data_IF_482950602693
#
_entry.id   IF_482950602693
#
_cell.length_a   1.000
_cell.length_b   1.000
_cell.length_c   1.000
_cell.angle_alpha   90.00
_cell.angle_beta   90.00
_cell.angle_gamma   90.00
#
_symmetry.space_group_name_H-M   'P 1'
#
loop_
_entity.id
_entity.type
_entity.pdbx_description
1 polymer ?
#
# COMPACT_ATOMS: atom_id res chain seq x y z
N UNK A 1 -0.20 15.99 -10.89
CA UNK A 1 -0.29 15.60 -9.76
C UNK A 1 1.12 15.67 -9.04
N UNK A 2 0.70 16.95 -8.24
CA UNK A 2 2.16 16.63 -6.70
C UNK A 2 1.72 15.45 -6.08
N UNK A 3 3.26 14.94 -6.62
CA UNK A 3 3.82 13.45 -6.10
C UNK A 3 4.21 13.82 -4.40
N UNK A 4 3.24 14.13 -3.31
CA UNK A 4 3.81 14.12 -2.17
C UNK A 4 4.09 13.02 -0.92
N UNK A 5 4.76 13.11 -0.48
CA UNK A 5 4.69 12.01 0.73
C UNK A 5 3.82 12.47 2.10
N UNK A 6 3.38 11.85 2.45
CA UNK A 6 2.27 11.79 3.40
C UNK A 6 2.47 10.60 4.32
N UNK A 7 3.05 11.53 5.88
CA UNK A 7 3.13 10.73 7.09
C UNK A 7 1.45 10.85 7.93
N UNK A 8 0.87 9.67 7.53
CA UNK A 8 -0.09 9.43 8.12
C UNK A 8 -0.74 7.61 8.63
N UNK A 9 -1.34 7.97 9.94
CA UNK A 9 -2.14 6.62 10.45
C UNK A 9 -2.61 5.79 8.99
N UNK A 10 -2.12 4.45 9.27
CA UNK A 10 -3.03 3.43 8.48
C UNK A 10 -3.87 2.34 8.73
N UNK A 11 -4.37 1.65 8.39
CA UNK A 11 -4.97 0.29 8.93
C UNK A 11 -3.93 -0.62 9.85
N UNK A 12 -2.73 -0.58 9.53
CA UNK A 12 -2.03 -1.21 10.49
C UNK A 12 -1.00 0.09 11.61
N UNK A 13 -0.29 0.84 11.59
CA UNK A 13 0.70 1.58 11.80
C UNK A 13 0.78 3.15 11.24
N UNK A 14 1.21 3.98 12.07
CA UNK A 14 2.05 5.24 10.95
C UNK A 14 2.79 4.72 10.14
N UNK A 15 2.16 5.03 8.76
CA UNK A 15 3.16 4.66 7.30
C UNK A 15 3.41 5.83 6.50
N UNK A 16 4.85 6.01 5.86
CA UNK A 16 4.97 6.56 4.65
C UNK A 16 3.92 6.41 3.72
N UNK A 17 3.54 7.38 3.26
CA UNK A 17 2.01 7.06 1.80
C UNK A 17 2.83 8.27 0.47
N UNK A 18 2.90 7.08 -0.59
CA UNK A 18 3.25 8.20 -1.74
C UNK A 18 2.83 7.21 -2.75
N UNK A 19 2.80 8.18 -4.32
CA UNK A 19 2.08 7.40 -5.59
C UNK A 19 3.79 7.66 -6.25
N UNK A 20 4.49 8.24 -5.51
CA UNK A 20 5.91 7.89 -6.12
C UNK A 20 6.84 7.47 -4.83
N UNK A 21 7.22 6.08 -5.74
CA UNK A 21 8.05 5.01 -4.00
C UNK A 21 9.23 6.15 -4.22
N UNK A 22 9.52 6.80 -4.87
CA UNK A 22 11.38 7.79 -4.71
C UNK A 22 10.92 8.11 -3.23
N UNK A 23 10.31 9.04 -3.19
CA UNK A 23 10.03 9.80 -2.03
C UNK A 23 9.81 8.81 -0.91
N UNK A 24 9.30 7.55 -0.39
CA UNK A 24 9.44 6.65 0.83
C UNK A 24 10.73 6.48 0.66
N UNK A 25 11.69 6.06 -0.34
CA UNK A 25 13.12 5.83 -0.63
C UNK A 25 14.02 6.63 0.23
N UNK A 26 13.61 8.09 -0.08
CA UNK A 26 14.41 9.19 0.54
C UNK A 26 13.66 9.12 1.87
N UNK A 27 12.97 9.19 1.89
CA UNK A 27 12.16 9.09 3.72
C UNK A 27 12.99 7.92 4.68
N UNK A 28 12.53 6.62 3.96
CA UNK A 28 13.37 5.72 5.01
C UNK A 28 14.90 5.42 4.57
N UNK A 29 15.70 6.53 3.74
CA UNK A 29 17.44 5.88 3.72
C UNK A 29 17.27 4.65 2.75
N UNK A 30 16.23 4.51 1.79
CA UNK A 30 16.11 3.37 1.51
C UNK A 30 17.10 2.80 -0.02
N UNK A 31 17.88 2.15 -0.20
CA UNK A 31 18.43 1.93 -1.55
C UNK A 31 16.87 1.42 -2.81
N UNK A 32 17.39 2.50 -3.30
CA UNK A 32 15.88 2.11 -5.05
C UNK A 32 16.34 0.73 -5.43
N UNK A 33 15.23 0.52 -5.92
CA UNK A 33 14.47 -1.16 -6.53
C UNK A 33 13.74 -1.95 -5.87
N UNK A 34 14.05 -2.02 -4.21
CA UNK A 34 13.07 -2.62 -3.12
C UNK A 34 11.19 -2.21 -3.47
N UNK A 35 10.68 -3.38 -3.92
CA UNK A 35 9.26 -3.23 -4.30
C UNK A 35 8.22 -2.93 -2.43
N UNK A 36 7.51 -2.01 -3.01
CA UNK A 36 6.81 -1.28 -1.87
C UNK A 36 5.44 -2.13 -2.22
N UNK A 37 4.93 -2.21 -0.81
CA UNK A 37 3.25 -2.68 -0.43
C UNK A 37 2.33 -1.32 -1.52
N UNK A 38 1.42 -2.11 -2.59
CA UNK A 38 0.41 -1.28 -3.12
C UNK A 38 -0.71 -1.28 -2.40
N UNK A 39 -1.21 -0.34 -1.92
CA UNK A 39 -2.26 -0.08 -1.22
C UNK A 39 -3.17 0.80 -2.20
N UNK A 40 -4.51 0.11 -1.89
CA UNK A 40 -5.50 0.40 -2.81
C UNK A 40 -6.84 0.43 -2.26
N UNK A 41 -7.66 1.19 -2.14
CA UNK A 41 -8.76 1.64 -2.24
C UNK A 41 -10.03 0.77 -1.87
N UNK A 42 -10.06 0.00 -2.71
CA UNK A 42 -11.11 -0.82 -3.39
C UNK A 42 -10.72 -2.19 -4.25
N UNK A 43 -11.79 -2.85 -4.56
CA UNK A 43 -11.74 -3.85 -4.79
C UNK A 43 -11.65 -3.60 -6.62
N UNK A 44 -12.29 -2.70 -6.95
CA UNK A 44 -12.19 -2.00 -8.38
C UNK A 44 -11.00 -1.81 -8.97
N UNK A 45 -10.60 -0.75 -7.93
CA UNK A 45 -9.26 -0.40 -8.29
C UNK A 45 -8.02 -1.69 -8.32
N UNK A 46 -8.08 -2.52 -7.26
CA UNK A 46 -6.81 -4.20 -7.53
C UNK A 46 -7.42 -5.00 -8.90
N UNK A 47 -8.77 -4.68 -9.57
CA UNK A 47 -8.47 -5.27 -10.56
C UNK A 47 -8.09 -4.23 -12.09
N UNK A 48 -7.95 -3.14 -11.97
CA UNK A 48 -6.86 -2.32 -12.76
C UNK A 48 -5.90 -2.47 -12.67
N UNK A 49 -5.10 -3.08 -11.38
CA UNK A 49 -3.77 -3.56 -11.74
C UNK A 49 -3.14 -5.19 -12.00
N UNK A 50 -4.30 -5.80 -11.76
CA UNK A 50 -3.90 -7.08 -11.69
C UNK A 50 -5.29 -8.30 -11.66
N UNK A 51 -5.17 -8.91 -12.41
CA UNK A 51 -6.05 -10.32 -12.58
C UNK A 51 -6.05 -10.75 -10.90
N UNK A 52 -7.29 -11.15 -10.32
CA UNK A 52 -7.38 -12.16 -8.90
C UNK A 52 -7.69 -13.26 -9.78
N UNK A 53 -7.54 -14.27 -9.31
CA UNK A 53 -7.50 -15.46 -9.67
C UNK A 53 -8.92 -16.29 -9.07
N UNK A 54 -9.75 -16.35 -9.70
CA UNK A 54 -10.99 -17.30 -9.22
C UNK A 54 -11.27 -17.95 -8.34
N UNK A 55 -9.95 -19.13 -7.69
CA UNK A 55 -9.75 -19.63 -6.50
C UNK A 55 -9.71 -18.93 -5.25
N UNK A 56 -9.14 -17.62 -5.33
CA UNK A 56 -8.49 -16.58 -4.08
C UNK A 56 -9.62 -15.24 -4.26
N UNK A 57 -10.69 -15.51 -4.93
CA UNK A 57 -11.46 -14.21 -4.86
C UNK A 57 -12.18 -14.02 -3.58
N UNK A 58 -12.72 -15.33 -2.34
CA UNK A 58 -13.36 -15.00 -1.70
C UNK A 58 -12.24 -14.55 -0.55
N UNK A 59 -10.66 -15.13 -0.45
CA UNK A 59 -9.96 -14.98 0.41
C UNK A 59 -9.29 -13.16 0.36
N UNK A 60 -9.22 -12.45 -1.36
CA UNK A 60 -8.78 -11.33 -0.98
C UNK A 60 -9.71 -10.80 -0.91
N UNK A 61 -11.17 -11.21 -0.84
CA UNK A 61 -11.87 -10.26 -0.53
C UNK A 61 -12.86 -9.95 0.79
N UNK A 62 -12.25 -10.80 1.67
CA UNK A 62 -12.96 -11.13 3.26
C UNK A 62 -11.85 -10.72 4.26
N UNK A 63 -10.29 -10.97 3.66
CA UNK A 63 -8.78 -10.62 4.62
C UNK A 63 -9.16 -8.94 5.12
N UNK A 64 -8.45 -8.66 6.28
CA UNK A 64 -8.51 -7.66 6.74
C UNK A 64 -7.12 -7.17 7.00
N UNK A 65 -6.45 -6.17 6.90
CA UNK A 65 -4.91 -6.01 6.93
C UNK A 65 -3.78 -7.08 6.52
N UNK A 66 -4.10 -7.84 5.38
CA UNK A 66 -3.42 -8.51 4.47
C UNK A 66 -3.20 -8.22 3.11
N UNK A 67 -1.44 -8.55 2.88
CA UNK A 67 -0.89 -8.44 2.06
C UNK A 67 -1.48 -9.49 0.85
N UNK A 68 -1.66 -9.25 -0.17
CA UNK A 68 -1.17 -10.84 -0.64
C UNK A 68 -0.06 -9.98 -1.96
N UNK A 69 0.44 -11.12 -2.72
CA UNK A 69 1.87 -11.00 -3.38
C UNK A 69 0.70 -11.71 -4.83
N UNK A 70 0.50 -11.26 -6.27
CA UNK A 70 -0.52 -11.21 -7.42
C UNK A 70 0.24 -11.93 -8.66
N UNK A 71 -0.15 -12.35 -9.53
CA UNK A 71 0.59 -12.53 -10.55
C UNK A 71 1.46 -11.86 -11.51
N UNK A 72 1.25 -10.15 -11.32
CA UNK A 72 2.33 -9.40 -11.89
C UNK A 72 3.31 -9.08 -11.18
N UNK A 73 3.45 -10.08 -9.98
CA UNK A 73 4.87 -10.21 -9.14
C UNK A 73 4.45 -8.82 -8.11
N UNK A 74 3.81 -7.81 -8.28
CA UNK A 74 3.52 -6.95 -7.00
C UNK A 74 2.56 -7.28 -6.00
N UNK A 75 2.98 -6.39 -4.62
CA UNK A 75 2.05 -7.16 -3.58
C UNK A 75 0.83 -5.68 -3.31
N UNK A 76 -0.39 -6.24 -3.30
CA UNK A 76 -1.27 -5.20 -2.85
C UNK A 76 -1.83 -5.65 -1.57
N UNK A 77 -2.28 -4.51 -0.99
CA UNK A 77 -3.64 -4.67 0.09
C UNK A 77 -4.56 -3.98 -0.22
N UNK A 78 -6.11 -4.64 0.08
CA UNK A 78 -6.78 -3.88 -0.36
C UNK A 78 -7.57 -3.07 1.27
N UNK A 79 -7.37 -1.40 1.26
CA UNK A 79 -7.97 -1.12 2.77
C UNK A 79 -9.07 -0.85 2.52
N UNK A 80 -10.15 -1.34 3.61
CA UNK A 80 -11.28 -0.89 3.77
C UNK A 80 -11.83 -0.44 5.18
N UNK A 81 -13.30 0.34 5.33
CA UNK A 81 -13.79 0.54 6.84
C UNK A 81 -12.45 1.08 7.53
N UNK A 82 -11.63 1.88 7.33
CA UNK A 82 -10.75 2.47 8.02
C UNK A 82 -10.12 4.09 7.67
N UNK A 83 -9.77 4.73 9.03
CA UNK A 83 -9.51 6.43 8.78
C UNK A 83 -8.93 6.49 7.19
N UNK A 84 -8.00 5.65 7.40
CA UNK A 84 -7.09 5.58 6.35
C UNK A 84 -7.55 5.98 4.59
N UNK A 85 -8.96 4.99 4.55
CA UNK A 85 -9.27 5.41 3.28
C UNK A 85 -10.16 6.86 3.02
N UNK A 86 -10.33 7.52 4.00
CA UNK A 86 -10.26 9.14 3.42
C UNK A 86 -9.17 9.59 2.75
N UNK A 87 -7.58 9.51 2.71
CA UNK A 87 -6.62 9.59 2.15
C UNK A 87 -6.85 8.68 0.77
N UNK A 88 -6.94 7.66 0.71
CA UNK A 88 -6.97 6.69 0.04
C UNK A 88 -7.73 7.13 -1.23
N UNK A 89 -8.91 7.31 -0.92
CA UNK A 89 -10.27 7.49 -1.45
C UNK A 89 -9.64 8.93 -2.61
N UNK A 90 -9.21 9.55 -2.10
CA UNK A 90 -8.55 10.91 -3.05
C UNK A 90 -7.59 10.36 -4.44
N UNK A 91 -6.54 9.49 -4.05
CA UNK A 91 -5.26 9.15 -4.56
C UNK A 91 -5.79 7.77 -5.22
N UNK A 92 -6.86 6.75 -4.62
CA UNK A 92 -7.17 5.35 -5.56
C UNK A 92 -6.39 4.38 -4.64
N UNK A 93 -4.92 4.69 -5.45
CA UNK A 93 -3.59 3.69 -4.75
C UNK A 93 -2.50 4.61 -4.47
N UNK A 94 -1.75 4.21 -3.44
CA UNK A 94 -0.34 4.32 -2.95
C UNK A 94 0.33 3.24 -2.77
N UNK A 95 1.93 3.72 -2.81
CA UNK A 95 2.96 2.75 -2.39
C UNK A 95 3.21 2.86 -0.55
N UNK A 96 2.95 2.44 0.12
CA UNK A 96 3.22 1.97 1.49
C UNK A 96 4.15 1.47 2.23
N UNK A 97 4.65 2.02 3.55
CA UNK A 97 5.69 1.39 4.25
C UNK A 97 5.48 1.81 5.81
N UNK A 98 6.13 1.43 6.78
CA UNK A 98 6.10 2.27 8.21
C UNK A 98 6.70 2.85 8.08
N UNK A 99 6.27 4.30 8.95
CA UNK A 99 7.11 5.10 9.11
C UNK A 99 8.33 5.09 10.17
N UNK A 100 9.46 4.24 9.64
CA UNK A 100 10.99 3.56 10.51
C UNK A 100 11.70 3.79 9.40
N UNK A 101 13.34 4.22 9.71
CA UNK A 101 14.25 3.85 9.07
C UNK A 101 14.42 2.45 8.00
N UNK A 102 15.06 2.56 7.10
CA UNK A 102 15.42 1.11 6.65
C UNK A 102 16.04 -0.02 7.58
N UNK A 103 15.63 -0.87 7.67
CA UNK A 103 16.39 -2.10 8.83
C UNK A 103 16.11 -1.87 10.58
N UNK A 104 15.42 -0.56 10.63
CA UNK A 104 15.18 -0.19 12.20
C UNK A 104 13.97 -1.01 12.57
N UNK A 105 13.81 -0.54 13.79
CA UNK A 105 12.29 -1.03 14.77
C UNK A 105 11.41 0.02 14.70
N UNK A 106 10.15 -0.39 14.48
CA UNK A 106 8.93 0.37 15.25
C UNK A 106 9.00 0.79 16.37
N UNK A 107 9.58 1.90 16.66
CA UNK A 107 9.61 2.40 18.40
C UNK A 107 8.35 3.46 18.54
#
# INVERSE_FOLDING_TARGET
MKKSLYLTATDTTIGFVSQDSSKIDIAKKRLPNKHYIRVVNSLKTLKSFTRVPQKYKNRVRRSKQTTFIMPNRYSFRVVRDSKHNLLLDRLEYAYSSSANLSGEEYN
#
